data_IF_301186973164
#
_entry.id   IF_301186973164
#
_cell.length_a   1.000
_cell.length_b   1.000
_cell.length_c   1.000
_cell.angle_alpha   90.00
_cell.angle_beta   90.00
_cell.angle_gamma   90.00
#
_symmetry.space_group_name_H-M   'P 1'
#
loop_
_entity.id
_entity.type
_entity.pdbx_description
1 polymer ?
#
# COMPACT_ATOMS: atom_id res chain seq x y z
N UNK A 1 8.51 2.96 9.85
CA UNK A 1 7.05 2.11 9.32
C UNK A 1 7.40 1.52 7.93
N UNK A 2 7.15 0.48 7.59
CA UNK A 2 7.31 -0.12 6.28
C UNK A 2 6.18 -0.79 5.87
N UNK A 3 4.96 -0.65 4.96
CA UNK A 3 3.94 -1.15 4.70
C UNK A 3 4.67 -2.41 3.24
N UNK A 4 4.58 -3.27 3.22
CA UNK A 4 4.77 -4.10 2.01
C UNK A 4 4.39 -3.55 0.93
N UNK A 5 5.53 -3.97 0.07
CA UNK A 5 5.47 -3.75 -1.82
C UNK A 5 4.92 -5.57 -2.20
N UNK A 6 5.50 -5.47 -3.93
CA UNK A 6 5.65 -6.78 -4.74
C UNK A 6 7.12 -7.22 -4.59
N UNK A 7 8.28 -6.41 -3.99
CA UNK A 7 9.94 -6.50 -4.02
C UNK A 7 9.80 -7.49 -2.88
N UNK A 8 9.31 -7.21 -1.92
CA UNK A 8 9.87 -7.85 -0.54
C UNK A 8 8.95 -9.23 -0.38
N UNK A 9 9.82 -9.99 0.69
CA UNK A 9 9.07 -10.90 1.17
C UNK A 9 8.13 -10.47 2.48
N UNK A 10 7.10 -11.74 2.62
CA UNK A 10 6.20 -11.34 3.97
C UNK A 10 7.50 -11.01 4.95
N UNK A 11 7.16 -10.35 6.06
CA UNK A 11 7.70 -10.16 6.94
C UNK A 11 7.37 -11.50 8.15
N UNK A 12 6.10 -12.32 7.82
CA UNK A 12 5.51 -13.12 8.72
C UNK A 12 6.65 -14.35 7.75
N UNK A 13 6.98 -14.49 6.56
CA UNK A 13 7.94 -15.64 6.01
C UNK A 13 9.14 -15.58 6.81
N UNK A 14 9.34 -14.80 6.87
CA UNK A 14 10.83 -14.26 7.13
C UNK A 14 10.76 -14.44 8.70
N UNK A 15 9.89 -14.49 9.25
CA UNK A 15 9.75 -14.55 10.63
C UNK A 15 9.62 -16.20 10.71
N UNK A 16 8.72 -16.91 10.45
CA UNK A 16 8.67 -18.36 10.22
C UNK A 16 9.72 -19.20 9.74
N UNK A 17 10.78 -18.56 9.03
CA UNK A 17 12.37 -19.29 8.20
C UNK A 17 13.31 -18.57 9.35
N UNK A 18 13.28 -17.32 10.02
CA UNK A 18 14.35 -16.90 11.22
C UNK A 18 13.88 -16.89 12.12
N UNK A 19 12.59 -17.60 12.65
CA UNK A 19 12.52 -16.83 14.59
C UNK A 19 13.13 -16.30 15.66
N UNK A 20 14.63 -16.93 15.49
CA UNK A 20 15.47 -16.40 16.48
C UNK A 20 15.32 -14.60 16.35
N UNK A 21 15.33 -14.36 14.81
CA UNK A 21 15.87 -13.08 14.43
C UNK A 21 14.62 -12.05 14.27
N UNK A 22 13.17 -12.73 14.17
CA UNK A 22 12.20 -11.88 14.48
C UNK A 22 11.18 -11.92 15.30
N UNK A 23 10.39 -10.83 15.60
CA UNK A 23 9.76 -10.69 16.89
C UNK A 23 8.23 -9.50 16.42
N UNK A 24 7.42 -10.41 16.98
CA UNK A 24 6.03 -9.75 16.71
C UNK A 24 5.62 -8.69 17.78
N UNK A 25 5.67 -7.36 17.84
CA UNK A 25 5.14 -5.97 18.70
C UNK A 25 3.52 -5.71 18.37
N UNK A 26 2.94 -5.74 19.76
CA UNK A 26 2.11 -4.78 19.30
C UNK A 26 1.79 -3.31 19.70
N UNK A 27 1.67 -2.47 18.58
CA UNK A 27 2.11 -1.10 18.48
C UNK A 27 1.40 -0.49 17.49
N UNK A 28 1.18 1.00 17.19
CA UNK A 28 -0.19 1.55 16.93
C UNK A 28 -1.36 0.89 16.84
N UNK A 29 -2.05 0.44 17.68
CA UNK A 29 -3.21 -0.58 18.02
C UNK A 29 -3.27 -2.11 16.97
N UNK A 30 -2.20 -2.34 16.20
CA UNK A 30 -2.04 -3.86 15.71
C UNK A 30 -0.68 -4.51 16.09
N UNK A 31 -0.42 -5.72 15.17
CA UNK A 31 0.15 -6.56 14.66
C UNK A 31 1.67 -5.73 14.11
N UNK A 32 2.82 -5.31 14.37
CA UNK A 32 4.00 -5.24 13.29
C UNK A 32 4.99 -6.53 13.52
N UNK A 33 5.88 -6.32 12.51
CA UNK A 33 6.72 -7.09 12.70
C UNK A 33 8.29 -6.28 13.38
N UNK A 34 9.07 -6.93 13.49
CA UNK A 34 10.36 -6.40 13.78
C UNK A 34 11.42 -6.91 13.65
N UNK A 35 12.95 -6.74 12.76
CA UNK A 35 13.77 -7.61 12.51
C UNK A 35 14.76 -7.19 13.57
N UNK A 36 15.61 -8.01 14.38
CA UNK A 36 16.36 -8.02 15.31
C UNK A 36 17.53 -7.28 15.02
N UNK A 37 17.94 -7.51 13.91
CA UNK A 37 19.15 -6.20 13.36
C UNK A 37 18.75 -5.10 12.56
N UNK A 38 17.44 -4.52 12.30
CA UNK A 38 16.90 -3.58 12.19
C UNK A 38 15.90 -2.71 12.69
N UNK A 39 16.04 -2.73 13.88
CA UNK A 39 14.65 -2.72 14.97
C UNK A 39 14.13 -1.07 14.86
N UNK A 40 14.88 -0.41 14.14
CA UNK A 40 14.05 0.99 13.87
C UNK A 40 12.86 0.89 12.42
N UNK A 41 13.31 -0.61 11.78
CA UNK A 41 12.07 -1.00 10.65
C UNK A 41 11.34 -2.02 11.21
N UNK A 42 9.73 -1.05 10.85
CA UNK A 42 8.77 -1.31 11.76
C UNK A 42 7.74 -1.93 10.88
N UNK A 43 7.78 -2.90 9.86
CA UNK A 43 6.72 -3.46 8.93
C UNK A 43 5.44 -4.21 9.74
N UNK A 44 4.26 -3.29 9.26
CA UNK A 44 2.97 -3.56 9.06
C UNK A 44 2.70 -5.23 9.09
N UNK A 45 1.33 -5.33 8.72
CA UNK A 45 1.00 -6.65 8.75
C UNK A 45 0.94 -6.83 7.30
N UNK A 46 1.09 -8.31 6.94
CA UNK A 46 1.37 -8.49 5.43
C UNK A 46 0.10 -8.99 5.12
N UNK A 47 -0.92 -8.59 5.57
CA UNK A 47 -2.72 -8.51 5.14
C UNK A 47 -3.53 -7.32 5.73
N UNK A 48 -4.82 -7.21 4.79
CA UNK A 48 -4.90 -5.70 5.62
C UNK A 48 -5.69 -5.41 7.20
N UNK A 49 -5.38 -4.13 7.24
CA UNK A 49 -4.97 -4.46 8.66
C UNK A 49 -5.34 -2.84 9.09
N UNK A 50 -5.66 -2.37 10.51
CA UNK A 50 -6.22 -1.33 11.00
C UNK A 50 -5.57 -0.51 11.98
N UNK A 51 -4.53 0.63 11.96
CA UNK A 51 -3.13 1.00 12.78
C UNK A 51 -3.90 2.75 13.02
N UNK A 52 -3.53 3.07 14.28
CA UNK A 52 -3.26 4.12 14.78
C UNK A 52 -1.94 4.64 14.25
N UNK A 53 -1.66 5.71 13.43
CA UNK A 53 -0.47 6.28 13.01
C UNK A 53 -0.48 7.67 13.06
N UNK A 54 -0.13 8.16 14.21
CA UNK A 54 0.21 9.76 14.74
C UNK A 54 -1.25 10.03 15.14
N UNK A 55 -2.07 9.49 15.28
CA UNK A 55 -3.68 9.80 15.74
C UNK A 55 -4.53 9.41 14.85
N UNK A 56 -4.43 9.48 13.34
CA UNK A 56 -4.95 9.10 12.80
C UNK A 56 -5.22 7.54 12.16
N UNK A 57 -6.77 6.95 12.09
CA UNK A 57 -7.01 6.03 12.37
C UNK A 57 -6.53 5.77 10.46
N UNK A 58 -5.78 4.62 10.16
CA UNK A 58 -5.32 4.46 8.80
C UNK A 58 -5.66 2.79 8.83
N UNK A 59 -6.36 2.85 7.36
CA UNK A 59 -6.73 1.28 6.38
C UNK A 59 -5.21 0.90 6.20
N UNK A 60 -4.41 -0.35 6.42
CA UNK A 60 -3.33 -0.81 5.62
C UNK A 60 -3.82 -1.88 4.42
N UNK A 61 -3.63 -1.77 3.51
CA UNK A 61 -3.49 -2.65 2.08
C UNK A 61 -2.45 -3.19 1.68
N UNK A 62 -1.34 -4.02 1.89
CA UNK A 62 -0.18 -4.03 1.05
C UNK A 62 0.02 -4.90 -0.33
N UNK A 63 0.93 -5.10 -0.87
CA UNK A 63 0.97 -6.28 -2.26
C UNK A 63 0.65 -5.17 -3.31
N UNK A 64 1.05 -5.99 -4.51
CA UNK A 64 0.62 -5.66 -5.61
C UNK A 64 1.77 -6.77 -6.58
N UNK A 65 1.11 -6.63 -8.03
CA UNK A 65 1.59 -7.30 -9.03
C UNK A 65 2.96 -6.95 -9.58
N UNK A 66 4.02 -8.09 -9.93
CA UNK A 66 5.03 -7.37 -10.24
C UNK A 66 5.18 -7.88 -11.63
N UNK A 67 4.94 -6.40 -12.96
CA UNK A 67 4.97 -6.50 -14.35
C UNK A 67 6.13 -6.93 -14.34
N UNK A 68 7.30 -7.03 -13.86
CA UNK A 68 8.89 -7.16 -14.04
C UNK A 68 8.76 -8.53 -13.62
N UNK A 69 7.86 -9.68 -13.16
CA UNK A 69 8.56 -10.70 -12.75
C UNK A 69 8.88 -11.94 -13.60
N UNK A 70 8.49 -12.04 -15.06
CA UNK A 70 8.83 -12.82 -15.88
C UNK A 70 10.41 -12.70 -16.43
N UNK A 71 10.89 -11.29 -15.82
CA UNK A 71 11.92 -10.67 -16.59
C UNK A 71 13.13 -11.17 -15.13
N UNK A 72 12.42 -10.85 -14.33
CA UNK A 72 13.10 -11.30 -12.54
C UNK A 72 13.19 -13.13 -12.85
N UNK A 73 12.41 -13.59 -13.25
CA UNK A 73 12.37 -15.43 -13.13
C UNK A 73 13.26 -15.64 -14.22
N UNK A 74 13.69 -14.85 -14.81
CA UNK A 74 15.13 -15.37 -16.45
C UNK A 74 16.05 -14.97 -15.92
N UNK A 75 16.21 -14.11 -15.10
CA UNK A 75 17.62 -13.38 -14.43
C UNK A 75 18.16 -14.20 -13.30
N UNK A 76 17.30 -14.72 -13.01
CA UNK A 76 17.52 -15.36 -11.25
C UNK A 76 17.43 -14.21 -9.92
N UNK A 77 16.37 -13.10 -10.19
CA UNK A 77 16.09 -12.31 -9.37
C UNK A 77 14.83 -12.33 -8.49
N UNK A 78 15.09 -12.39 -7.58
CA UNK A 78 13.72 -13.08 -6.18
C UNK A 78 12.96 -12.30 -6.82
N UNK A 79 11.57 -13.05 -6.27
CA UNK A 79 10.49 -12.49 -6.99
C UNK A 79 9.40 -13.58 -6.34
N UNK A 80 7.96 -13.33 -5.70
CA UNK A 80 7.73 -13.63 -4.79
C UNK A 80 5.89 -14.22 -5.07
N UNK A 81 5.64 -15.48 -4.71
CA UNK A 81 4.48 -15.71 -5.28
C UNK A 81 3.34 -15.55 -4.43
N UNK A 82 3.55 -14.58 -3.39
CA UNK A 82 2.87 -13.88 -2.66
C UNK A 82 2.58 -12.65 -2.28
N UNK A 83 3.30 -12.25 -3.75
CA UNK A 83 3.71 -10.33 -3.60
C UNK A 83 2.04 -9.93 -3.55
N UNK A 84 0.98 -10.84 -4.18
CA UNK A 84 -0.13 -10.12 -4.07
C UNK A 84 -1.16 -10.56 -2.58
N UNK A 85 -2.26 -10.41 -2.50
CA UNK A 85 -3.46 -10.90 -1.33
C UNK A 85 -4.23 -11.92 -1.90
N UNK A 86 -4.37 -12.79 -1.46
CA UNK A 86 -4.76 -14.38 -1.30
C UNK A 86 -6.62 -13.78 -1.70
N UNK A 87 -7.44 -14.39 -1.85
CA UNK A 87 -9.03 -14.07 -1.97
C UNK A 87 -9.76 -13.88 -0.22
N UNK A 88 -9.02 -14.76 0.68
CA UNK A 88 -9.18 -15.25 1.83
C UNK A 88 -8.71 -13.39 2.49
N UNK A 89 -7.29 -13.26 2.33
CA UNK A 89 -6.71 -12.02 2.69
C UNK A 89 -7.55 -10.21 1.90
N UNK A 90 -7.78 -10.97 0.92
CA UNK A 90 -8.56 -9.03 0.72
C UNK A 90 -10.47 -9.90 1.37
N UNK A 91 -10.49 -10.32 1.91
CA UNK A 91 -12.35 -11.11 1.95
C UNK A 91 -12.05 -10.41 3.72
N UNK A 92 -10.86 -10.08 4.45
CA UNK A 92 -10.33 -9.06 5.57
C UNK A 92 -10.63 -7.73 5.19
N UNK A 93 -10.25 -6.98 4.05
CA UNK A 93 -10.44 -5.91 3.83
C UNK A 93 -11.47 -5.28 3.93
N UNK A 94 -12.58 -6.67 2.89
CA UNK A 94 -13.85 -6.31 2.12
C UNK A 94 -14.77 -5.97 3.88
N UNK A 95 -14.42 -6.97 5.26
CA UNK A 95 -14.99 -6.99 6.23
C UNK A 95 -14.52 -5.86 7.12
N UNK A 96 -13.39 -5.02 7.21
CA UNK A 96 -13.17 -3.99 7.49
C UNK A 96 -13.83 -3.13 6.65
N UNK A 97 -14.24 -2.82 5.54
CA UNK A 97 -14.83 -2.07 4.85
C UNK A 97 -16.20 -2.31 5.19
N UNK A 98 -16.96 -3.29 5.36
CA UNK A 98 -18.48 -3.53 5.98
C UNK A 98 -18.38 -3.15 7.04
N UNK A 99 -17.74 -2.67 8.22
CA UNK A 99 -17.71 -2.51 9.46
C UNK A 99 -18.36 -0.73 9.37
N UNK A 100 -18.49 -0.38 8.14
CA UNK A 100 -18.39 1.01 8.01
C UNK A 100 -18.06 2.42 9.02
N UNK A 101 -16.87 2.03 9.34
CA UNK A 101 -16.24 3.06 9.94
C UNK A 101 -15.79 3.93 9.26
N UNK A 102 -15.44 5.33 9.61
CA UNK A 102 -14.76 6.02 8.70
C UNK A 102 -13.33 5.82 9.18
N UNK A 103 -12.25 6.14 8.13
CA UNK A 103 -10.89 6.07 8.38
C UNK A 103 -10.25 7.44 8.14
N UNK A 104 -9.20 8.03 8.64
CA UNK A 104 -8.54 9.18 8.02
C UNK A 104 -7.30 9.08 7.32
N UNK A 105 -7.36 8.10 7.05
CA UNK A 105 -5.79 7.53 5.78
C UNK A 105 -6.19 5.91 5.36
N UNK A 106 -5.99 6.00 4.15
CA UNK A 106 -5.87 4.96 3.49
C UNK A 106 -4.21 4.54 3.38
N UNK A 107 -3.42 3.65 3.60
CA UNK A 107 -2.52 3.23 2.82
C UNK A 107 -2.07 2.12 1.88
N UNK A 108 -1.78 1.97 0.60
CA UNK A 108 -1.94 0.97 -0.13
C UNK A 108 -0.46 0.68 -1.20
N UNK A 109 0.44 -0.12 -1.16
CA UNK A 109 1.48 -0.10 -2.22
C UNK A 109 0.98 0.41 -3.61
N UNK A 110 -0.12 -0.41 -4.39
CA UNK A 110 -0.33 0.08 -5.72
C UNK A 110 -2.41 0.65 -5.34
N UNK A 111 -2.66 1.23 -6.41
CA UNK A 111 -4.23 1.62 -6.19
C UNK A 111 -5.23 1.06 -6.96
N UNK A 112 -6.24 1.74 -6.31
CA UNK A 112 -7.57 1.76 -6.78
C UNK A 112 -7.61 2.02 -8.45
N UNK A 113 -8.06 0.93 -9.51
CA UNK A 113 -8.24 0.79 -10.39
C UNK A 113 -8.20 1.93 -11.41
N UNK A 114 -8.97 3.18 -11.21
CA UNK A 114 -9.45 4.20 -11.25
C UNK A 114 -8.50 5.63 -11.32
N UNK A 115 -7.36 5.25 -10.50
CA UNK A 115 -6.26 5.77 -9.93
C UNK A 115 -4.88 5.49 -10.75
N UNK A 116 -4.83 4.80 -11.53
CA UNK A 116 -4.01 4.11 -12.25
C UNK A 116 -3.05 5.04 -12.94
N UNK A 117 -2.50 5.26 -13.63
CA UNK A 117 -1.61 6.28 -14.37
C UNK A 117 -1.25 5.92 -15.60
N UNK A 118 -2.16 5.40 -16.86
CA UNK A 118 -2.00 5.18 -17.47
C UNK A 118 -1.30 5.74 -18.61
N UNK A 119 -1.11 7.04 -18.18
CA UNK A 119 -0.52 8.16 -18.93
C UNK A 119 1.27 8.14 -19.06
N UNK A 120 1.75 7.64 -17.82
CA UNK A 120 2.83 7.16 -17.57
C UNK A 120 3.65 5.86 -17.93
N UNK A 121 2.41 4.92 -18.33
CA UNK A 121 2.83 4.19 -19.03
C UNK A 121 3.67 4.03 -20.30
N UNK A 122 4.25 2.85 -20.29
CA UNK A 122 5.43 2.55 -21.30
C UNK A 122 4.57 2.07 -23.15
N UNK A 123 4.67 3.31 -23.91
CA UNK A 123 4.05 2.74 -24.95
C UNK A 123 4.19 1.75 -25.73
N UNK A 124 3.65 1.06 -26.41
CA UNK A 124 3.36 -0.23 -27.23
C UNK A 124 4.19 -1.17 -25.70
N UNK A 125 3.36 -1.33 -24.86
CA UNK A 125 4.00 -2.78 -23.85
C UNK A 125 2.25 -2.93 -23.79
N UNK A 126 1.99 -4.13 -24.36
CA UNK A 126 0.81 -4.88 -24.42
C UNK A 126 0.15 -5.20 -22.86
N UNK A 127 -0.74 -4.39 -22.16
CA UNK A 127 -1.17 -3.77 -20.82
C UNK A 127 -2.03 -5.40 -20.35
N UNK A 128 -2.75 -5.95 -21.53
CA UNK A 128 -3.71 -6.90 -21.50
C UNK A 128 -3.54 -7.91 -20.71
N UNK A 129 -2.21 -8.27 -20.58
CA UNK A 129 -1.32 -9.62 -19.68
C UNK A 129 -0.75 -8.80 -18.01
N UNK A 130 -1.15 -7.57 -17.92
CA UNK A 130 -0.73 -7.45 -16.10
C UNK A 130 -2.10 -7.77 -15.70
N UNK A 131 -1.56 -8.58 -14.59
CA UNK A 131 -2.57 -8.99 -13.76
C UNK A 131 -2.93 -7.67 -12.96
N UNK A 132 -4.49 -7.46 -12.83
CA UNK A 132 -4.97 -6.50 -12.42
C UNK A 132 -5.83 -6.13 -11.22
N UNK A 133 -5.18 -7.91 -10.63
CA UNK A 133 -6.04 -8.02 -9.33
C UNK A 133 -5.98 -7.02 -8.33
N UNK A 134 -5.10 -7.07 -7.69
CA UNK A 134 -5.12 -6.04 -6.72
C UNK A 134 -5.46 -4.67 -6.91
N UNK A 135 -5.62 -3.88 -7.98
CA UNK A 135 -6.12 -2.76 -8.73
C UNK A 135 -7.69 -3.02 -8.25
N UNK A 136 -8.37 -4.00 -8.84
CA UNK A 136 -10.07 -3.74 -9.29
C UNK A 136 -10.09 -4.28 -7.58
N UNK A 137 -9.52 -5.16 -6.46
CA UNK A 137 -9.74 -5.19 -5.16
C UNK A 137 -9.79 -4.18 -4.42
N UNK A 138 -8.50 -2.73 -5.09
CA UNK A 138 -8.57 -1.77 -4.08
C UNK A 138 -9.80 -1.04 -4.53
N UNK A 139 -10.33 -1.36 -6.35
CA UNK A 139 -11.32 0.00 -6.31
C UNK A 139 -12.70 -0.51 -5.82
N UNK A 140 -12.76 -1.97 -5.57
CA UNK A 140 -13.95 -2.55 -4.79
C UNK A 140 -13.85 -1.79 -3.83
N UNK A 141 -12.95 -1.88 -2.73
CA UNK A 141 -12.75 -1.41 -1.78
C UNK A 141 -12.78 0.56 -1.22
N UNK A 142 -12.11 0.85 -2.40
CA UNK A 142 -12.40 2.18 -2.47
C UNK A 142 -13.95 3.10 -2.49
N UNK A 143 -14.87 2.38 -3.38
CA UNK A 143 -15.73 2.81 -3.74
C UNK A 143 -17.05 3.20 -3.19
N UNK A 144 -17.06 3.09 -1.38
CA UNK A 144 -17.86 2.66 -0.86
C UNK A 144 -17.44 3.03 0.51
N UNK A 145 -16.35 3.27 0.41
CA UNK A 145 -15.06 3.40 2.03
C UNK A 145 -15.29 4.85 2.18
N UNK A 146 -15.84 5.00 3.70
CA UNK A 146 -15.40 6.38 4.09
C UNK A 146 -13.88 6.51 4.68
N UNK A 147 -13.09 7.85 3.83
CA UNK A 147 -11.81 7.72 4.58
C UNK A 147 -11.70 9.34 3.72
N UNK A 148 -10.73 9.91 4.25
CA UNK A 148 -10.16 11.30 3.97
C UNK A 148 -9.40 11.50 2.94
N UNK A 149 -7.62 10.50 3.20
CA UNK A 149 -6.65 10.50 2.27
C UNK A 149 -6.48 9.21 1.94
N UNK A 150 -6.03 9.43 0.82
CA UNK A 150 -5.34 7.62 0.70
C UNK A 150 -3.81 8.03 -0.46
N UNK A 151 -2.92 7.56 0.27
CA UNK A 151 -1.43 7.78 -0.14
C UNK A 151 -0.83 6.03 -0.61
N UNK A 152 -0.62 6.10 -1.92
CA UNK A 152 0.13 4.53 -2.24
C UNK A 152 1.64 5.18 -2.98
N UNK A 153 1.97 4.08 -3.84
CA UNK A 153 3.59 3.95 -4.44
C UNK A 153 2.89 3.70 -5.50
N UNK A 154 4.28 1.94 -5.93
CA UNK A 154 4.46 1.39 -6.82
C UNK A 154 4.64 1.65 -8.31
N UNK A 155 4.59 2.90 -8.88
CA UNK A 155 4.21 3.49 -10.20
C UNK A 155 5.44 4.39 -10.60
N UNK A 156 6.56 4.25 -9.62
CA UNK A 156 7.99 5.60 -9.72
C UNK A 156 7.10 6.52 -10.12
N UNK A 157 6.57 7.44 -9.42
CA UNK A 157 5.97 8.45 -9.69
C UNK A 157 5.36 9.72 -8.41
N UNK A 158 5.53 10.83 -8.76
CA UNK A 158 4.27 11.28 -7.80
C UNK A 158 3.73 12.09 -8.42
N UNK A 159 2.34 12.19 -8.20
CA UNK A 159 1.16 12.88 -8.52
C UNK A 159 -0.18 13.01 -7.04
N UNK A 160 -0.76 14.60 -7.55
CA UNK A 160 -1.44 14.38 -6.60
C UNK A 160 -3.12 14.75 -7.26
N UNK A 161 -4.09 13.60 -7.06
CA UNK A 161 -5.37 13.49 -7.68
C UNK A 161 -5.98 14.36 -7.49
N UNK A 162 -7.01 15.36 -8.26
CA UNK A 162 -8.18 15.79 -7.71
C UNK A 162 -8.98 15.42 -7.00
N UNK A 163 -9.17 17.08 -5.85
CA UNK A 163 -10.27 16.30 -4.92
C UNK A 163 -11.34 15.86 -5.65
N UNK A 164 -12.25 14.63 -4.67
CA UNK A 164 -13.18 14.37 -4.93
C UNK A 164 -14.14 13.97 -3.41
N UNK A 165 -15.24 15.02 -3.37
CA UNK A 165 -15.80 14.69 -2.53
C UNK A 165 -15.29 14.72 -0.71
N UNK A 166 -14.19 16.03 -0.84
CA UNK A 166 -13.79 15.86 0.30
C UNK A 166 -12.34 15.00 0.40
N UNK A 167 -11.86 13.94 -0.16
CA UNK A 167 -10.99 13.36 -0.36
C UNK A 167 -9.87 13.13 -1.11
N UNK A 168 -8.71 13.06 -1.06
CA UNK A 168 -7.58 13.23 -1.85
C UNK A 168 -6.79 12.09 -1.60
N UNK A 169 -6.25 11.95 -3.32
CA UNK A 169 -5.27 10.74 -3.17
C UNK A 169 -4.01 11.23 -3.73
N UNK A 170 -3.70 10.45 -3.13
CA UNK A 170 -1.80 10.74 -3.59
C UNK A 170 -0.87 9.63 -4.38
N UNK A 171 -0.12 9.75 -5.07
CA UNK A 171 1.05 9.03 -5.58
C UNK A 171 2.05 9.25 -5.03
N UNK A 172 2.96 8.40 -4.17
CA UNK A 172 4.36 8.77 -3.78
C UNK A 172 5.21 8.00 -4.55
N UNK A 173 6.06 8.47 -4.57
CA UNK A 173 8.00 8.21 -5.62
C UNK A 173 8.93 8.64 -4.34
N UNK A 174 9.91 7.28 -3.89
CA UNK A 174 11.04 6.93 -2.79
C UNK A 174 12.28 8.36 -2.90
N UNK A 175 11.62 9.61 -4.16
CA UNK A 175 12.84 10.62 -3.42
C UNK A 175 11.78 12.17 -3.15
N UNK A 176 10.75 11.73 -2.69
CA UNK A 176 10.14 12.61 -2.47
C UNK A 176 9.47 12.04 -0.51
N UNK A 177 9.43 12.98 0.12
CA UNK A 177 8.90 12.79 1.39
C UNK A 177 7.70 13.53 1.75
N UNK A 178 6.25 13.13 2.09
CA UNK A 178 5.73 14.47 2.39
C UNK A 178 5.10 14.25 4.14
N UNK A 179 5.49 14.86 4.86
CA UNK A 179 5.15 14.93 6.37
C UNK A 179 3.43 14.62 6.45
N UNK A 180 3.15 13.35 7.21
CA UNK A 180 1.75 13.05 7.58
C UNK A 180 0.92 13.90 7.71
N UNK A 181 1.00 15.21 8.71
CA UNK A 181 0.24 15.80 9.27
C UNK A 181 -0.43 17.30 8.51
N UNK A 182 1.15 17.16 7.50
CA UNK A 182 0.82 18.60 6.47
C UNK A 182 -0.18 17.69 5.55
N UNK A 183 -0.24 16.11 4.61
CA UNK A 183 -1.01 15.65 3.89
C UNK A 183 -2.68 15.63 4.70
N UNK A 184 -2.53 15.46 5.91
CA UNK A 184 -4.29 15.05 6.87
C UNK A 184 -4.62 16.57 6.85
N UNK A 185 -3.71 17.40 6.61
CA UNK A 185 -4.38 18.85 6.77
C UNK A 185 -4.67 20.00 6.58
N UNK A 186 -4.46 19.26 4.55
CA UNK A 186 -4.04 19.90 3.47
C UNK A 186 -5.98 20.27 2.91
N UNK A 187 -6.19 21.84 2.43
CA UNK A 187 -7.32 21.81 2.12
C UNK A 187 -7.72 21.59 0.53
N UNK A 188 -8.77 21.23 -0.05
CA UNK A 188 -9.02 21.43 -1.56
C UNK A 188 -8.62 22.23 -2.62
N UNK A 189 -7.71 23.55 -2.04
CA UNK A 189 -7.27 24.61 -2.81
C UNK A 189 -5.68 24.57 -2.50
N UNK A 190 -5.67 23.98 -1.59
CA UNK A 190 -3.62 23.89 -1.74
C UNK A 190 -3.07 22.92 -2.73
N UNK A 191 -1.90 23.73 -3.21
CA UNK A 191 -1.27 22.78 -4.32
C UNK A 191 0.28 22.40 -3.05
N UNK A 192 0.40 20.87 -3.54
CA UNK A 192 1.58 20.37 -2.78
C UNK A 192 2.86 20.64 -4.38
N UNK A 193 3.71 21.63 -3.87
CA UNK A 193 4.72 21.51 -4.36
C UNK A 193 5.54 19.89 -4.07
N UNK A 194 6.25 19.01 -4.60
CA UNK A 194 6.81 18.35 -4.72
C UNK A 194 8.09 18.81 -4.39
N UNK A 195 8.87 19.19 -3.47
CA UNK A 195 10.23 20.19 -3.41
C UNK A 195 11.53 19.02 -3.33
#
# INVERSE_FOLDING_TARGET
ICLRGNHEERAKNMMDLRPAEWEIRQKYGGEIYVEEAYPQLEYLSDIPAVYNLCGYKTLSLPGAYSIDKWYRLLHGWPWFPEEQLSEEEMEIGRKLKAAKQPFDLVISHTCPLIYEPTDLFLQGIDQTMVDKTMERYLGEIERDLDYKRWAFGHYHADRMYPWNDGKQVMMLFNEHAVELKRFMEMKEREEVFFG
#
